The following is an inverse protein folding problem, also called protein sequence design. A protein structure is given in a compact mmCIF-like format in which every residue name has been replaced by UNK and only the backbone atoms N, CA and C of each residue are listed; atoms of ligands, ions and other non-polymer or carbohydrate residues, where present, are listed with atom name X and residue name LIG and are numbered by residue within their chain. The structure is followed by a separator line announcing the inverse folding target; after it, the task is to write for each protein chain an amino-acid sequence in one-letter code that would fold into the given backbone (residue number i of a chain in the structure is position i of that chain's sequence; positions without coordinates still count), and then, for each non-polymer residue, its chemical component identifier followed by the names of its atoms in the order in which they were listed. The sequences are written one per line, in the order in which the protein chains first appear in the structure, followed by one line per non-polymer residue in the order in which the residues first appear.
data_IF_915868849796
#
_entry.id   IF_915868849796
#
_cell.length_a   1.000
_cell.length_b   1.000
_cell.length_c   1.000
_cell.angle_alpha   90.00
_cell.angle_beta   90.00
_cell.angle_gamma   90.00
#
_symmetry.space_group_name_H-M   'P 1'
#
loop_
_entity.id
_entity.type
_entity.pdbx_description
1 polymer ?
#
# COMPACT_ATOMS: atom_id res chain seq x y z
N UNK A 1 22.97 -7.95 -2.08
CA UNK A 1 21.63 -7.35 -1.59
C UNK A 1 21.62 -6.52 -2.26
N UNK A 2 20.27 -6.91 -2.87
CA UNK A 2 19.91 -5.55 -3.43
C UNK A 2 18.47 -4.68 -2.93
N UNK A 3 18.83 -3.48 -2.63
CA UNK A 3 18.16 -2.65 -1.60
C UNK A 3 16.69 -2.16 -2.09
N UNK A 4 16.96 -1.67 -3.52
CA UNK A 4 16.03 -0.83 -4.58
C UNK A 4 14.67 -1.67 -5.33
N UNK A 5 13.66 -1.42 -5.26
CA UNK A 5 12.88 -1.80 -5.67
C UNK A 5 12.77 -1.97 -7.45
N UNK A 6 13.44 -1.20 -7.89
CA UNK A 6 13.61 -0.70 -9.38
C UNK A 6 14.73 -1.72 -10.10
N UNK A 7 15.73 -1.70 -9.45
CA UNK A 7 16.95 -2.91 -9.88
C UNK A 7 16.65 -4.16 -9.44
N UNK A 8 15.89 -4.25 -8.27
CA UNK A 8 15.37 -5.90 -8.17
C UNK A 8 13.99 -6.23 -9.18
N UNK A 9 13.45 -5.85 -9.79
CA UNK A 9 12.37 -5.41 -10.90
C UNK A 9 13.24 -5.87 -11.89
N UNK A 10 14.29 -5.31 -12.01
CA UNK A 10 15.01 -5.15 -13.70
C UNK A 10 15.60 -6.83 -13.53
N UNK A 11 16.12 -6.90 -12.57
CA UNK A 11 17.09 -8.25 -12.52
C UNK A 11 16.09 -9.73 -12.58
N UNK A 12 14.43 -9.46 -11.77
CA UNK A 12 13.71 -10.06 -11.94
C UNK A 12 13.22 -10.50 -13.64
N UNK A 13 13.38 -9.52 -13.84
CA UNK A 13 12.74 -9.35 -15.32
C UNK A 13 13.93 -9.97 -16.51
N UNK A 14 15.27 -9.62 -16.06
CA UNK A 14 16.40 -10.53 -17.02
C UNK A 14 16.04 -12.17 -16.35
N UNK A 15 15.79 -12.16 -15.39
CA UNK A 15 15.61 -13.66 -15.00
C UNK A 15 14.06 -14.50 -15.63
N UNK A 16 13.25 -13.51 -16.45
CA UNK A 16 12.14 -13.97 -17.36
C UNK A 16 10.79 -14.44 -15.54
N UNK A 17 11.38 -13.86 -14.83
CA UNK A 17 10.16 -13.99 -13.87
C UNK A 17 9.39 -13.15 -13.40
N UNK A 18 7.98 -12.95 -13.81
CA UNK A 18 6.92 -12.06 -13.99
C UNK A 18 6.02 -12.07 -12.48
N UNK A 19 6.57 -11.19 -11.29
CA UNK A 19 6.36 -10.49 -10.33
C UNK A 19 4.95 -10.09 -10.17
N UNK A 20 3.68 -10.24 -9.80
CA UNK A 20 2.29 -9.46 -9.90
C UNK A 20 2.92 -8.17 -8.94
N UNK A 21 2.39 -7.36 -9.10
CA UNK A 21 2.19 -6.02 -8.18
C UNK A 21 0.63 -6.15 -7.58
N UNK A 22 0.87 -6.43 -5.98
CA UNK A 22 -0.53 -6.51 -5.73
C UNK A 22 -1.06 -5.30 -4.92
N UNK A 23 -0.79 -4.26 -4.33
CA UNK A 23 -1.35 -2.99 -3.88
C UNK A 23 -2.24 -3.29 -3.19
N UNK A 24 -3.51 -3.96 -3.48
CA UNK A 24 -4.52 -3.74 -3.07
C UNK A 24 -5.60 -5.24 -3.28
N UNK A 25 -5.07 -6.57 -3.18
CA UNK A 25 -5.72 -7.58 -3.30
C UNK A 25 -7.30 -7.59 -3.15
N UNK A 26 -8.25 -8.12 -4.21
CA UNK A 26 -9.40 -8.35 -3.39
C UNK A 26 -10.03 -8.79 -2.77
N UNK A 27 -9.21 -9.97 -2.47
CA UNK A 27 -9.49 -11.00 -1.17
C UNK A 27 -9.46 -10.12 0.02
N UNK A 28 -8.74 -9.24 0.40
CA UNK A 28 -8.48 -8.32 1.31
C UNK A 28 -9.57 -7.08 1.50
N UNK A 29 -10.23 -7.11 0.58
CA UNK A 29 -11.18 -5.78 0.40
C UNK A 29 -12.32 -5.49 1.83
N UNK A 30 -12.24 -6.71 2.30
CA UNK A 30 -12.94 -6.40 3.27
C UNK A 30 -12.39 -5.42 4.62
N UNK A 31 -11.10 -5.63 4.87
CA UNK A 31 -10.09 -4.72 5.74
C UNK A 31 -9.88 -3.80 5.79
N UNK A 32 -9.71 -3.11 4.31
CA UNK A 32 -9.54 -1.75 3.78
C UNK A 32 -10.65 -0.88 4.76
N UNK A 33 -11.27 -1.02 4.94
CA UNK A 33 -12.79 -0.16 5.79
C UNK A 33 -12.69 1.34 4.46
N UNK A 34 -12.59 1.09 3.55
CA UNK A 34 -12.69 2.40 2.66
C UNK A 34 -12.83 1.68 1.45
N UNK A 35 -13.38 2.87 0.58
CA UNK A 35 -13.27 2.23 -1.05
C UNK A 35 -12.40 2.41 -1.67
N UNK A 36 -11.72 1.73 -2.53
CA UNK A 36 -10.27 1.70 -3.40
C UNK A 36 -10.99 1.37 -5.17
N UNK A 37 -10.54 2.17 -5.39
CA UNK A 37 -10.77 1.22 -6.84
C UNK A 37 -9.78 1.83 -8.04
N UNK A 38 -9.39 1.32 -9.03
CA UNK A 38 -8.59 1.68 -10.02
C UNK A 38 -9.31 2.91 -10.95
N UNK A 39 -8.67 3.71 -11.76
CA UNK A 39 -8.89 5.31 -12.25
C UNK A 39 -7.44 5.47 -13.07
N UNK A 40 -7.92 6.67 -13.63
CA UNK A 40 -6.94 7.11 -14.59
C UNK A 40 -6.79 8.64 -13.27
N UNK A 41 -5.18 9.39 -13.62
CA UNK A 41 -5.17 10.45 -13.49
C UNK A 41 -6.08 11.21 -14.05
N UNK A 42 -6.42 11.80 -15.27
CA UNK A 42 -7.20 12.66 -15.26
C UNK A 42 -8.79 12.39 -15.18
N UNK A 43 -9.11 12.07 -14.50
CA UNK A 43 -10.35 11.38 -13.28
C UNK A 43 -10.13 12.76 -11.85
N UNK A 44 -9.29 12.95 -12.03
CA UNK A 44 -8.94 13.58 -10.86
C UNK A 44 -8.68 15.11 -10.77
N UNK A 45 -7.29 15.09 -11.99
CA UNK A 45 -6.82 16.25 -12.42
C UNK A 45 -8.22 17.05 -13.10
N UNK A 46 -8.97 16.79 -14.43
CA UNK A 46 -10.01 17.72 -15.22
C UNK A 46 -11.80 17.23 -13.92
N UNK A 47 -12.10 16.90 -13.35
CA UNK A 47 -13.43 16.55 -12.39
C UNK A 47 -13.22 16.95 -10.94
N UNK A 48 -13.11 18.66 -10.73
CA UNK A 48 -12.84 18.59 -9.41
C UNK A 48 -13.96 17.95 -8.07
N UNK A 49 -15.02 17.35 -8.60
CA UNK A 49 -15.83 17.01 -7.71
C UNK A 49 -15.61 15.64 -7.20
N UNK A 50 -14.36 15.23 -8.27
CA UNK A 50 -13.46 13.69 -7.60
C UNK A 50 -12.47 14.59 -6.53
N UNK A 51 -12.28 15.17 -5.88
CA UNK A 51 -11.11 15.93 -5.08
C UNK A 51 -11.72 15.57 -3.84
N UNK A 52 -11.24 15.47 -2.58
CA UNK A 52 -11.02 15.15 -1.11
C UNK A 52 -10.76 13.25 -1.34
N UNK A 53 -9.86 13.07 -2.44
CA UNK A 53 -9.53 11.75 -2.74
C UNK A 53 -8.30 11.34 -2.53
N UNK A 54 -7.59 10.03 -2.01
CA UNK A 54 -6.69 10.01 -2.00
C UNK A 54 -5.80 9.06 -3.20
N UNK A 55 -4.75 9.95 -3.93
CA UNK A 55 -4.30 9.02 -5.20
C UNK A 55 -2.58 8.52 -4.79
N UNK A 56 -2.63 7.08 -5.33
CA UNK A 56 -1.34 6.60 -5.50
C UNK A 56 -1.16 6.07 -6.92
N UNK A 57 0.51 5.86 -7.42
CA UNK A 57 0.23 5.50 -8.41
C UNK A 57 0.13 4.28 -8.58
N UNK A 58 -0.46 3.51 -9.28
CA UNK A 58 -1.03 2.00 -9.53
C UNK A 58 0.28 1.03 -10.22
N UNK A 59 1.35 1.88 -11.14
CA UNK A 59 2.29 1.23 -11.76
C UNK A 59 3.43 1.03 -10.55
N UNK A 60 4.49 -0.05 -10.90
CA UNK A 60 5.35 -0.67 -10.43
C UNK A 60 6.46 0.25 -10.11
N UNK A 61 6.37 1.75 -10.56
CA UNK A 61 7.51 2.83 -10.07
C UNK A 61 6.88 3.50 -9.08
N UNK A 62 7.50 4.25 -8.06
CA UNK A 62 6.77 5.32 -7.81
C UNK A 62 7.34 6.36 -8.00
N UNK A 63 6.36 6.99 -9.21
CA UNK A 63 6.68 8.13 -10.03
C UNK A 63 6.05 9.16 -9.37
N UNK A 64 5.14 9.09 -8.11
CA UNK A 64 4.61 9.93 -7.57
C UNK A 64 4.75 9.44 -5.90
N UNK A 65 4.59 10.30 -4.93
CA UNK A 65 4.69 9.83 -3.46
C UNK A 65 3.13 10.06 -3.35
N UNK A 66 1.99 8.46 -2.91
CA UNK A 66 0.77 9.18 -2.80
C UNK A 66 0.22 10.12 -1.89
N UNK A 67 -0.77 10.77 -2.22
CA UNK A 67 -1.24 12.05 -1.09
C UNK A 67 -3.07 12.15 -1.72
N UNK A 68 -3.17 12.94 -0.65
CA UNK A 68 -4.61 13.61 -0.67
C UNK A 68 -4.74 14.88 -1.77
N UNK A 69 -5.62 14.79 -2.76
CA UNK A 69 -6.22 16.21 -3.57
C UNK A 69 -7.65 16.70 -3.08
N UNK A 70 -6.86 17.75 -2.78
CA UNK A 70 -8.01 18.65 -2.27
C UNK A 70 -7.91 19.63 -3.21
N UNK A 71 -7.28 19.78 -3.88
CA UNK A 71 -6.97 21.19 -4.96
C UNK A 71 -5.91 21.22 -6.07
N UNK A 72 -5.91 22.28 -6.71
CA UNK A 72 -4.44 21.99 -8.12
C UNK A 72 -3.54 21.89 -6.98
N UNK A 73 -3.19 22.68 -6.33
CA UNK A 73 -1.75 22.75 -5.72
C UNK A 73 -0.99 21.08 -5.03
N UNK A 74 -2.27 20.32 -5.17
CA UNK A 74 -1.83 18.79 -4.61
C UNK A 74 -1.11 18.25 -5.90
N UNK A 75 -1.45 19.08 -7.16
CA UNK A 75 -1.29 17.85 -8.46
C UNK A 75 0.16 18.36 -8.77
N UNK A 76 0.44 19.32 -8.06
CA UNK A 76 2.09 20.17 -8.73
C UNK A 76 2.75 19.15 -8.59
N UNK A 77 4.24 19.03 -9.52
CA UNK A 77 4.82 18.41 -9.29
C UNK A 77 4.69 16.77 -10.16
N UNK A 78 3.16 16.30 -10.05
CA UNK A 78 3.00 14.62 -10.77
C UNK A 78 3.65 14.68 -12.58
N UNK A 79 3.26 15.63 -13.31
CA UNK A 79 3.76 15.63 -14.90
C UNK A 79 3.70 14.57 -15.31
N UNK A 80 2.25 13.45 -15.00
CA UNK A 80 1.95 12.37 -16.12
C UNK A 80 1.37 12.75 -17.04
N UNK A 81 0.99 11.83 -17.87
CA UNK A 81 -0.44 11.65 -18.88
C UNK A 81 -1.59 12.00 -17.91
N UNK A 82 -2.83 12.52 -18.79
CA UNK A 82 -3.90 12.03 -17.78
C UNK A 82 -4.82 10.87 -18.18
N UNK A 83 -4.14 9.93 -18.82
CA UNK A 83 -4.25 8.22 -18.59
C UNK A 83 -3.52 7.41 -17.98
N UNK A 84 -2.62 8.01 -17.37
CA UNK A 84 -1.96 7.43 -16.48
C UNK A 84 -2.64 6.75 -15.86
N UNK A 85 -2.40 5.45 -15.05
CA UNK A 85 -3.37 4.72 -14.46
C UNK A 85 -3.02 4.74 -12.87
N UNK A 86 -3.82 4.88 -11.94
CA UNK A 86 -3.97 5.23 -10.45
C UNK A 86 -4.82 4.56 -9.45
N UNK A 87 -4.54 4.42 -8.31
CA UNK A 87 -4.97 3.81 -7.32
C UNK A 87 -6.08 5.22 -6.82
N UNK A 88 -7.42 5.00 -6.80
CA UNK A 88 -8.12 6.30 -6.06
C UNK A 88 -8.58 5.82 -4.63
N UNK A 89 -8.54 6.36 -3.69
CA UNK A 89 -9.53 5.68 -2.42
C UNK A 89 -10.07 6.67 -1.46
N UNK A 90 -11.21 6.91 -0.96
CA UNK A 90 -11.80 7.41 0.34
C UNK A 90 -9.79 7.55 0.99
N UNK A 91 -10.41 8.55 1.90
CA UNK A 91 -9.40 9.26 3.20
C UNK A 91 -9.77 8.70 3.70
N UNK A 92 -8.49 8.24 4.83
CA UNK A 92 -8.70 7.05 6.10
C UNK A 92 -7.39 8.37 6.84
N UNK A 93 -7.71 8.65 8.04
CA UNK A 93 -6.81 9.42 9.02
C UNK A 93 -6.67 7.84 9.88
N UNK A 94 -4.96 7.84 9.71
CA UNK A 94 -4.06 6.60 10.43
C UNK A 94 -3.66 7.48 11.65
N UNK A 95 -3.73 7.14 12.73
CA UNK A 95 -2.69 7.51 13.99
C UNK A 95 -1.67 7.30 13.89
N UNK A 96 -1.47 5.75 13.81
CA UNK A 96 -0.53 4.64 13.73
C UNK A 96 -0.59 3.64 12.69
N UNK A 97 1.09 3.21 12.39
CA UNK A 97 0.82 2.30 11.31
C UNK A 97 2.41 1.65 11.58
N UNK A 98 1.70 -0.09 10.76
CA UNK A 98 3.09 -0.98 11.59
C UNK A 98 3.15 -1.43 9.66
N UNK A 99 4.19 -2.58 9.54
CA UNK A 99 4.46 -3.47 8.90
C UNK A 99 4.54 -4.66 9.18
N UNK A 100 3.40 -5.63 8.51
CA UNK A 100 3.61 -6.80 9.11
C UNK A 100 4.61 -7.14 7.97
N UNK A 101 5.89 -8.18 8.50
CA UNK A 101 6.41 -9.00 7.23
C UNK A 101 6.12 -10.54 7.49
N UNK A 102 5.65 -10.93 6.25
CA UNK A 102 4.45 -12.72 6.12
C UNK A 102 5.90 -13.17 5.33
N UNK A 103 5.91 -14.57 5.95
CA UNK A 103 6.29 -15.27 4.47
C UNK A 103 6.10 -17.06 4.79
N UNK A 104 5.38 -17.66 3.62
CA UNK A 104 4.54 -18.46 3.85
C UNK A 104 3.16 -18.77 4.93
N UNK A 105 2.32 -17.51 4.76
CA UNK A 105 1.76 -17.11 5.26
C UNK A 105 1.50 -17.13 7.23
N UNK A 106 2.95 -16.74 7.27
CA UNK A 106 3.24 -16.29 9.13
C UNK A 106 3.81 -15.05 9.17
N UNK A 107 3.29 -14.51 10.03
CA UNK A 107 4.40 -13.45 10.38
C UNK A 107 5.07 -13.60 11.16
N UNK A 108 6.52 -13.19 10.32
CA UNK A 108 7.38 -13.19 11.25
C UNK A 108 7.75 -12.16 12.37
N UNK A 109 7.37 -10.99 11.70
CA UNK A 109 7.65 -9.56 12.84
C UNK A 109 6.76 -8.44 12.36
N UNK A 110 6.30 -7.79 13.74
CA UNK A 110 5.62 -6.48 13.21
C UNK A 110 6.02 -5.56 13.43
N UNK A 111 6.53 -4.38 12.95
CA UNK A 111 6.86 -3.31 13.20
C UNK A 111 6.61 -1.40 12.46
N UNK A 112 6.37 -0.87 13.65
CA UNK A 112 5.69 0.49 13.89
C UNK A 112 6.97 1.32 13.10
N UNK A 113 6.10 2.28 11.96
CA UNK A 113 7.44 2.93 11.59
C UNK A 113 6.20 4.41 11.19
N UNK A 114 5.41 4.68 11.57
CA UNK A 114 4.64 6.49 12.06
C UNK A 114 3.70 6.12 13.00
N UNK A 115 3.19 6.84 13.49
CA UNK A 115 2.37 7.87 14.36
C UNK A 115 2.80 7.42 15.67
N UNK A 116 1.46 7.28 16.57
CA UNK A 116 1.39 7.59 18.05
C UNK A 116 1.54 6.33 18.64
N UNK A 117 2.54 6.23 19.67
CA UNK A 117 2.71 4.54 20.28
C UNK A 117 2.48 3.86 21.20
N UNK A 118 1.40 5.26 21.46
CA UNK A 118 0.51 4.55 22.15
C UNK A 118 -0.54 3.65 22.04
N UNK A 119 -1.18 4.03 20.37
CA UNK A 119 -1.79 3.18 19.91
C UNK A 119 -1.55 1.60 19.33
N UNK A 120 -2.41 1.23 19.64
CA UNK A 120 -2.47 -0.56 19.67
C UNK A 120 -3.72 -1.06 18.45
N UNK A 121 -3.14 -1.79 17.85
CA UNK A 121 -3.54 -2.54 16.78
C UNK A 121 -4.28 -3.64 17.45
N UNK A 122 -5.45 -4.50 16.47
CA UNK A 122 -5.90 -5.41 16.96
C UNK A 122 -4.52 -7.05 15.97
N UNK A 123 -4.29 -7.34 16.38
CA UNK A 123 -3.82 -9.01 16.03
C UNK A 123 -4.59 -9.65 14.76
N UNK A 124 -6.20 -9.91 15.56
CA UNK A 124 -7.23 -10.59 15.14
C UNK A 124 -7.10 -10.57 13.35
N UNK A 125 -6.77 -9.07 13.17
CA UNK A 125 -7.03 -8.23 11.42
C UNK A 125 -5.92 -8.74 10.98
N UNK A 126 -4.53 -8.96 11.57
CA UNK A 126 -3.53 -9.69 10.62
C UNK A 126 -4.03 -11.11 10.47
N UNK A 127 -4.34 -12.09 11.43
CA UNK A 127 -4.74 -13.07 11.06
C UNK A 127 -5.29 -13.95 10.19
N UNK A 128 -6.61 -12.81 10.22
CA UNK A 128 -7.88 -13.19 9.41
C UNK A 128 -7.51 -12.78 7.94
N UNK A 129 -6.66 -11.50 7.49
CA UNK A 129 -6.12 -10.98 6.59
C UNK A 129 -5.08 -11.80 5.72
N UNK A 130 -4.59 -12.77 6.13
CA UNK A 130 -3.69 -13.27 6.24
C UNK A 130 -4.46 -14.96 5.58
N UNK A 131 -5.17 -15.61 6.47
CA UNK A 131 -6.02 -16.28 5.95
C UNK A 131 -6.92 -16.45 5.26
N UNK A 132 -7.79 -15.29 4.86
CA UNK A 132 -8.47 -15.10 3.74
C UNK A 132 -7.90 -14.95 2.66
N UNK A 133 -6.32 -14.92 2.16
CA UNK A 133 -5.90 -14.68 1.18
C UNK A 133 -4.85 -15.42 0.72
N UNK A 134 -5.67 -16.48 -0.08
CA UNK A 134 -5.35 -17.79 -0.18
C UNK A 134 -4.01 -18.12 -0.58
N UNK A 135 -4.05 -17.11 -2.33
CA UNK A 135 -2.99 -17.00 -3.52
C UNK A 135 -2.44 -15.79 -3.30
N UNK A 136 -1.62 -15.73 -2.19
CA UNK A 136 -1.07 -14.68 -1.44
C UNK A 136 0.41 -15.17 -1.86
N UNK A 137 1.17 -13.84 -2.06
CA UNK A 137 2.92 -14.78 -2.80
C UNK A 137 3.12 -14.87 -1.43
N UNK A 138 4.54 -15.87 -1.77
CA UNK A 138 4.82 -16.97 -0.72
C UNK A 138 5.73 -15.78 0.65
N UNK A 139 5.85 -14.02 0.23
CA UNK A 139 6.27 -13.28 1.12
C UNK A 139 5.98 -12.21 0.90
N UNK A 140 5.26 -10.92 1.62
CA UNK A 140 5.06 -9.79 1.34
C UNK A 140 4.86 -9.01 2.87
N UNK A 141 4.72 -7.92 2.72
CA UNK A 141 4.65 -6.67 3.61
C UNK A 141 3.20 -6.40 3.73
N UNK A 142 2.81 -6.44 4.92
CA UNK A 142 1.44 -5.66 4.82
C UNK A 142 1.22 -4.90 5.43
N UNK A 143 1.19 -3.78 4.88
CA UNK A 143 0.68 -2.79 6.08
C UNK A 143 -0.71 -2.09 6.62
N UNK A 144 -0.64 -2.16 7.80
CA UNK A 144 -1.92 -1.71 8.54
C UNK A 144 -1.77 -0.89 9.62
N UNK A 145 -2.96 -0.35 9.68
CA UNK A 145 -3.08 1.07 10.42
C UNK A 145 -4.13 1.06 11.46
N UNK A 146 -4.60 1.95 12.81
CA UNK A 146 -5.24 2.02 13.25
C UNK A 146 -6.02 3.52 12.91
N UNK A 147 -7.20 3.71 13.34
CA UNK A 147 -7.67 4.92 13.11
C UNK A 147 -8.21 5.92 14.17
N UNK A 148 -8.83 6.73 14.54
CA UNK A 148 -8.61 7.64 15.93
C UNK A 148 -9.57 6.79 16.39
N UNK A 149 -10.96 6.53 15.91
CA UNK A 149 -11.92 5.46 16.38
C UNK A 149 -11.88 4.28 16.71
N UNK A 150 -10.11 3.64 16.48
CA UNK A 150 -9.59 2.65 16.99
C UNK A 150 -9.90 0.95 16.41
N UNK A 151 -10.00 1.48 15.19
CA UNK A 151 -10.15 0.50 14.02
C UNK A 151 -9.05 0.04 13.08
N UNK A 152 -8.54 -1.30 13.62
CA UNK A 152 -7.50 -2.00 12.27
C UNK A 152 -7.96 -1.87 10.97
N UNK A 153 -6.84 -1.46 10.05
CA UNK A 153 -7.50 -1.74 8.82
C UNK A 153 -6.41 -1.75 8.11
N UNK A 154 -6.25 -2.65 6.93
CA UNK A 154 -5.06 -2.99 5.82
C UNK A 154 -4.93 -1.40 4.87
N UNK A 155 -3.72 -0.86 5.34
CA UNK A 155 -3.19 0.13 4.67
C UNK A 155 -3.12 -0.57 2.89
N UNK A 156 -2.00 -1.69 2.71
CA UNK A 156 -1.43 -1.85 1.42
C UNK A 156 -0.74 -2.97 1.52
N UNK A 157 -0.57 -3.72 0.38
CA UNK A 157 -0.14 -4.80 0.13
C UNK A 157 1.48 -4.32 -0.58
N UNK A 158 2.74 -4.57 0.41
CA UNK A 158 3.92 -4.65 -0.71
C UNK A 158 4.63 -5.76 -0.91
N UNK A 159 5.44 -6.22 -1.57
CA UNK A 159 6.27 -7.25 -2.35
C UNK A 159 7.15 -7.64 -1.07
N UNK A 160 7.31 -8.64 -1.12
CA UNK A 160 8.16 -9.01 -0.31
C UNK A 160 9.31 -9.05 -0.07
N UNK A 161 10.46 -8.60 -1.93
CA UNK A 161 10.98 -8.10 -2.07
C UNK A 161 11.52 -6.42 -1.96
N UNK A 162 12.82 -5.69 -1.41
CA UNK A 162 13.01 -4.76 -1.36
C UNK A 162 12.36 -3.43 -0.30
N UNK A 163 11.67 -4.23 0.61
CA UNK A 163 11.26 -4.08 1.74
C UNK A 163 11.89 -3.02 2.94
N UNK A 164 11.43 -1.77 3.43
CA UNK A 164 12.04 -1.09 4.34
C UNK A 164 11.95 -2.41 5.57
N UNK A 165 13.29 -1.95 6.03
CA UNK A 165 12.97 -3.82 7.38
C UNK A 165 12.86 -2.43 8.35
N UNK A 166 12.71 -1.46 8.93
CA UNK A 166 12.17 -0.69 9.69
C UNK A 166 12.70 -1.03 11.28
N UNK A 167 14.52 -2.09 11.67
CA UNK A 167 14.94 -2.41 12.42
C UNK A 167 14.93 -3.95 12.79
N UNK A 168 13.66 -4.11 11.16
CA UNK A 168 14.08 -5.68 11.41
C UNK A 168 15.69 -6.26 11.65
N UNK A 169 15.82 -7.58 12.79
CA UNK A 169 16.57 -8.19 13.05
C UNK A 169 16.94 -9.18 12.08
N UNK A 170 18.53 -9.39 11.62
CA UNK A 170 18.31 -10.65 10.17
C UNK A 170 18.11 -12.14 10.73
#
# INVERSE_FOLDING_TARGET
VIDYITETRALLKMMRLNVPVYDYPVELKKFYGRKIYEGVLGEIVNIPDNWGKFIKPKASSKVFTGRVVNGTRDLIGIGLPFDYPIWISEVVEFIAEWRCFVLDGRVLDVRPYTGDYHAQFDPSVIDDAISCWKDAPIAYGLDIGVTRDGRTLVIEVNDGYALGNYVLSP
#
